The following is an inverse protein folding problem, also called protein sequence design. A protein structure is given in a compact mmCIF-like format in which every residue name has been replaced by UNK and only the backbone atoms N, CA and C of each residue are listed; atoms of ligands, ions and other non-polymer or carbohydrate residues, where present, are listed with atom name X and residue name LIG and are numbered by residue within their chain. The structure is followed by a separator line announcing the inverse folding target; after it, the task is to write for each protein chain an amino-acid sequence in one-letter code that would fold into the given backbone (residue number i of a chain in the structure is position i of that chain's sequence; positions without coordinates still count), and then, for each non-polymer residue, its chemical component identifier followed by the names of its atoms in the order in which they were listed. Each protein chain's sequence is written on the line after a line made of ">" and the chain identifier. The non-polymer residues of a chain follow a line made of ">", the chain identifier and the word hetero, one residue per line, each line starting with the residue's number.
data_IF_380528988977
#
_entry.id   IF_380528988977
#
_cell.length_a   1.000
_cell.length_b   1.000
_cell.length_c   1.000
_cell.angle_alpha   90.00
_cell.angle_beta   90.00
_cell.angle_gamma   90.00
#
_symmetry.space_group_name_H-M   'P 1'
#
loop_
_entity.id
_entity.type
_entity.pdbx_description
1 polymer ?
#
# COMPACT_ATOMS: atom_id res chain seq x y z
N UNK A 1 25.76 15.97 25.52
CA UNK A 1 24.40 16.49 25.42
C UNK A 1 23.17 15.72 25.83
N UNK A 2 22.50 16.40 26.40
CA UNK A 2 21.22 15.60 27.14
C UNK A 2 19.68 15.83 26.46
N UNK A 3 19.46 14.42 25.62
CA UNK A 3 18.60 15.06 24.89
C UNK A 3 17.10 14.84 25.43
N UNK A 4 16.72 16.03 26.03
CA UNK A 4 15.51 16.17 26.72
C UNK A 4 13.79 15.66 26.43
N UNK A 5 13.54 14.58 27.01
CA UNK A 5 12.29 13.85 26.48
C UNK A 5 10.90 14.96 26.32
N UNK A 6 10.62 15.28 25.02
CA UNK A 6 9.52 16.01 25.07
C UNK A 6 8.07 14.92 25.68
N UNK A 7 7.62 15.26 26.38
CA UNK A 7 6.04 15.07 26.87
C UNK A 7 5.25 14.55 25.74
N UNK A 8 4.70 13.60 25.76
CA UNK A 8 4.27 12.81 24.78
C UNK A 8 2.89 13.44 24.93
N UNK A 9 1.91 13.46 23.67
CA UNK A 9 0.42 14.37 23.95
C UNK A 9 -0.01 13.20 24.26
N UNK A 10 -1.27 13.45 25.46
CA UNK A 10 -1.84 12.11 25.63
C UNK A 10 -3.02 11.72 24.31
N UNK A 11 -3.21 10.66 24.03
CA UNK A 11 -3.05 9.94 22.89
C UNK A 11 -4.98 9.72 23.75
N UNK A 12 -5.57 10.14 23.25
CA UNK A 12 -7.36 9.92 23.08
C UNK A 12 -7.04 8.28 23.58
N UNK A 13 -7.69 7.62 24.79
CA UNK A 13 -7.79 6.96 24.70
C UNK A 13 -9.46 6.13 24.35
N UNK A 14 -9.43 5.49 23.15
CA UNK A 14 -11.23 4.82 23.05
C UNK A 14 -11.45 3.98 24.57
N UNK A 15 -12.31 4.14 24.37
CA UNK A 15 -12.64 3.16 25.68
C UNK A 15 -12.82 1.93 25.44
N UNK A 16 -12.04 1.31 26.06
CA UNK A 16 -12.20 -0.20 26.24
C UNK A 16 -13.46 -0.57 26.46
N UNK A 17 -14.24 -1.41 25.64
CA UNK A 17 -15.43 -1.73 25.82
C UNK A 17 -15.09 -3.41 26.44
N UNK A 18 -15.69 -2.81 27.66
CA UNK A 18 -15.58 -4.36 28.43
C UNK A 18 -16.33 -5.22 27.46
N UNK A 19 -15.77 -6.28 27.55
CA UNK A 19 -16.80 -7.62 26.68
C UNK A 19 -17.57 -8.63 27.84
N UNK A 20 -18.95 -7.38 27.33
CA UNK A 20 -19.93 -8.38 27.85
C UNK A 20 -20.64 -9.66 27.94
N UNK A 21 -20.27 -10.32 29.23
CA UNK A 21 -21.43 -11.76 28.91
C UNK A 21 -22.03 -12.14 28.63
N UNK A 22 -22.36 -13.05 27.42
CA UNK A 22 -24.50 -12.62 26.61
C UNK A 22 -24.18 -14.61 27.41
N UNK A 23 -25.28 -14.39 27.93
CA UNK A 23 -26.21 -15.83 28.85
C UNK A 23 -26.91 -16.58 27.30
N UNK A 24 -26.81 -17.33 26.24
CA UNK A 24 -27.34 -17.98 25.75
C UNK A 24 -28.42 -18.80 25.30
N UNK A 25 -29.20 -19.71 25.20
CA UNK A 25 -29.77 -21.02 24.80
C UNK A 25 -29.00 -22.34 24.08
N UNK A 26 -29.11 -23.45 24.25
CA UNK A 26 -28.77 -24.14 23.31
C UNK A 26 -28.64 -23.65 21.87
N UNK A 27 -29.92 -23.70 22.18
CA UNK A 27 -30.77 -23.54 20.78
C UNK A 27 -31.04 -22.31 19.87
N UNK A 28 -30.32 -21.19 20.26
CA UNK A 28 -29.76 -19.84 19.36
C UNK A 28 -28.39 -19.76 19.27
N UNK A 29 -27.63 -20.98 19.61
CA UNK A 29 -26.05 -20.72 19.31
C UNK A 29 -25.94 -20.64 17.98
N UNK A 30 -26.84 -21.32 16.96
CA UNK A 30 -26.47 -21.22 15.54
C UNK A 30 -27.12 -19.74 14.99
N UNK A 31 -27.94 -19.31 15.18
CA UNK A 31 -28.63 -17.90 15.50
C UNK A 31 -27.35 -17.12 15.69
N UNK A 32 -27.03 -16.83 16.59
CA UNK A 32 -25.75 -16.16 17.17
C UNK A 32 -24.60 -16.34 16.18
N UNK A 33 -24.01 -17.39 15.88
CA UNK A 33 -22.89 -17.94 15.24
C UNK A 33 -23.33 -16.92 14.13
N UNK A 34 -24.32 -16.98 13.15
CA UNK A 34 -24.65 -16.35 12.23
C UNK A 34 -24.78 -15.00 11.96
N UNK A 35 -24.98 -14.71 13.18
CA UNK A 35 -25.63 -13.18 13.52
C UNK A 35 -23.65 -12.73 13.64
N UNK A 36 -23.12 -13.09 14.17
CA UNK A 36 -21.68 -12.61 15.11
C UNK A 36 -21.26 -12.89 12.91
N UNK A 37 -21.33 -13.82 12.25
CA UNK A 37 -20.28 -13.72 10.84
C UNK A 37 -21.22 -12.64 10.40
N UNK A 38 -22.83 -12.72 9.81
CA UNK A 38 -23.13 -11.20 9.46
C UNK A 38 -22.31 -9.94 9.62
N UNK A 39 -22.06 -9.55 10.81
CA UNK A 39 -21.56 -8.67 11.34
C UNK A 39 -20.01 -7.99 10.87
N UNK A 40 -19.13 -9.68 11.01
CA UNK A 40 -17.98 -9.41 10.93
C UNK A 40 -17.66 -9.71 8.92
N UNK A 41 -18.36 -10.17 8.21
CA UNK A 41 -18.38 -10.34 6.71
C UNK A 41 -18.47 -8.70 6.36
N UNK A 42 -19.94 -7.57 7.06
CA UNK A 42 -19.90 -6.33 7.02
C UNK A 42 -18.81 -5.50 7.22
N UNK A 43 -18.48 -5.48 8.35
CA UNK A 43 -16.98 -4.90 8.48
C UNK A 43 -15.78 -5.03 7.56
N UNK A 44 -15.26 -6.29 7.81
CA UNK A 44 -14.34 -6.60 6.68
C UNK A 44 -14.48 -6.37 5.64
N UNK A 45 -15.82 -5.79 4.71
CA UNK A 45 -16.32 -5.63 3.29
C UNK A 45 -15.89 -4.23 3.79
N UNK A 46 -16.67 -3.61 4.61
CA UNK A 46 -16.76 -2.28 5.00
C UNK A 46 -14.48 -1.59 4.22
N UNK A 47 -14.04 -2.21 5.65
CA UNK A 47 -12.75 -1.94 5.92
C UNK A 47 -12.47 -1.86 4.18
N UNK A 48 -12.36 -3.50 3.94
CA UNK A 48 -11.23 -3.70 2.58
C UNK A 48 -11.85 -2.67 1.59
N UNK A 49 -12.75 -2.12 1.45
CA UNK A 49 -13.30 -1.28 0.58
C UNK A 49 -12.21 0.28 1.05
N UNK A 50 -12.01 0.60 1.98
CA UNK A 50 -11.10 1.84 2.39
C UNK A 50 -10.03 1.55 2.22
N UNK A 51 -9.39 0.36 2.19
CA UNK A 51 -8.34 -0.30 1.95
C UNK A 51 -7.88 0.07 0.81
N UNK A 52 -8.63 -0.68 -0.41
CA UNK A 52 -8.97 0.01 -1.71
C UNK A 52 -8.49 0.72 -2.43
N UNK A 53 -9.96 1.98 -1.68
CA UNK A 53 -9.72 3.14 -2.11
C UNK A 53 -8.66 3.86 -2.37
N UNK A 54 -7.51 3.82 -0.66
CA UNK A 54 -6.28 4.24 0.07
C UNK A 54 -5.03 3.64 -1.16
N UNK A 55 -4.99 2.00 -1.72
CA UNK A 55 -4.62 1.61 -2.78
C UNK A 55 -4.35 2.39 -3.54
N UNK A 56 -5.51 3.13 -4.62
CA UNK A 56 -5.79 2.96 -5.58
C UNK A 56 -5.14 4.53 -5.82
N UNK A 57 -5.79 5.27 -4.26
CA UNK A 57 -5.11 6.64 -4.86
C UNK A 57 -3.40 7.08 -4.58
N UNK A 58 -2.67 5.53 -3.94
CA UNK A 58 -1.25 5.03 -3.73
C UNK A 58 -0.79 5.07 -5.31
N UNK A 59 -1.65 4.09 -6.27
CA UNK A 59 -1.60 3.77 -7.69
C UNK A 59 -1.14 4.98 -8.28
N UNK A 60 -2.01 5.77 -8.23
CA UNK A 60 -2.18 6.72 -8.98
C UNK A 60 -1.16 7.96 -8.55
N UNK A 61 -0.44 8.12 -6.97
CA UNK A 61 0.20 9.00 -6.93
C UNK A 61 1.54 8.22 -7.54
N UNK A 62 2.10 7.01 -7.45
CA UNK A 62 3.59 6.11 -7.99
C UNK A 62 3.46 6.34 -9.26
N UNK A 63 1.79 5.87 -9.75
CA UNK A 63 2.66 6.64 -11.33
C UNK A 63 2.28 7.56 -11.88
N UNK A 64 2.21 9.09 -11.25
CA UNK A 64 2.77 10.31 -11.78
C UNK A 64 4.03 10.41 -11.03
N UNK A 65 4.29 9.84 -9.89
CA UNK A 65 6.09 10.11 -10.31
C UNK A 65 6.63 9.46 -11.05
N UNK A 66 6.12 8.13 -11.15
CA UNK A 66 6.86 7.08 -12.64
C UNK A 66 6.79 8.01 -13.92
N UNK A 67 5.84 9.26 -14.48
CA UNK A 67 5.63 9.74 -15.31
C UNK A 67 6.63 11.01 -15.31
N UNK A 68 6.92 11.64 -13.85
CA UNK A 68 8.18 12.31 -13.46
C UNK A 68 9.37 11.73 -13.51
N UNK A 69 9.11 10.79 -13.47
CA UNK A 69 10.62 10.20 -12.96
C UNK A 69 11.47 10.08 -14.21
N UNK A 70 10.62 9.69 -15.60
CA UNK A 70 10.34 8.97 -17.36
C UNK A 70 11.67 10.14 -18.15
N UNK A 71 10.68 11.76 -17.55
CA UNK A 71 11.16 12.71 -17.79
C UNK A 71 12.52 13.21 -17.38
N UNK A 72 12.96 12.69 -16.40
CA UNK A 72 13.99 13.58 -15.74
C UNK A 72 15.41 12.77 -15.73
N UNK A 73 16.32 13.29 -16.32
CA UNK A 73 17.41 12.96 -16.28
C UNK A 73 18.27 13.33 -15.36
N UNK A 74 19.78 12.33 -14.96
CA UNK A 74 20.76 12.81 -14.89
C UNK A 74 21.71 13.39 -14.99
N UNK A 75 22.32 14.41 -14.01
CA UNK A 75 23.26 15.61 -14.16
C UNK A 75 24.22 14.97 -15.08
N UNK A 76 24.74 15.00 -15.92
CA UNK A 76 25.56 13.85 -16.65
C UNK A 76 27.27 14.19 -16.06
N UNK A 77 27.95 15.40 -16.12
CA UNK A 77 28.83 15.71 -16.46
C UNK A 77 29.94 14.85 -15.55
N UNK A 78 29.93 14.47 -14.84
CA UNK A 78 30.76 13.46 -14.02
C UNK A 78 30.32 12.30 -13.83
N UNK A 79 29.76 11.25 -14.65
CA UNK A 79 29.24 9.78 -14.77
C UNK A 79 29.64 9.36 -15.83
N UNK A 80 30.45 8.31 -15.63
CA UNK A 80 30.50 7.10 -16.27
C UNK A 80 29.83 6.95 -17.27
N UNK A 81 29.96 6.49 -18.72
CA UNK A 81 28.89 6.32 -19.99
C UNK A 81 28.00 4.96 -19.69
N UNK A 82 28.70 4.09 -19.21
CA UNK A 82 28.49 2.17 -18.70
C UNK A 82 27.55 2.17 -17.69
N UNK A 83 27.80 3.38 -16.63
CA UNK A 83 27.23 3.78 -15.75
C UNK A 83 25.90 4.32 -15.73
N UNK A 84 25.73 5.43 -16.70
CA UNK A 84 24.82 5.77 -16.90
C UNK A 84 23.68 5.48 -17.70
N UNK A 85 24.08 4.24 -18.82
CA UNK A 85 22.99 3.26 -19.20
C UNK A 85 22.98 2.72 -18.31
N UNK A 86 23.46 1.83 -17.80
CA UNK A 86 22.97 0.82 -16.80
C UNK A 86 21.64 1.43 -15.34
N UNK A 87 22.13 2.96 -15.34
CA UNK A 87 21.05 3.70 -14.77
C UNK A 87 19.62 3.90 -15.08
N UNK A 88 20.11 4.16 -16.96
CA UNK A 88 18.80 4.56 -17.25
C UNK A 88 17.82 3.65 -17.96
N UNK A 89 18.70 2.30 -18.18
CA UNK A 89 18.23 0.99 -17.84
C UNK A 89 17.49 0.52 -17.37
N UNK A 90 17.94 0.67 -15.91
CA UNK A 90 17.32 0.03 -14.47
C UNK A 90 15.47 0.79 -13.77
N UNK A 91 15.96 2.37 -14.45
CA UNK A 91 14.64 3.77 -14.11
C UNK A 91 14.28 2.92 -15.38
N UNK A 92 14.19 2.49 -16.73
CA UNK A 92 12.83 2.00 -18.00
C UNK A 92 11.96 1.06 -17.36
N UNK A 93 13.29 -0.33 -16.65
CA UNK A 93 12.79 -1.25 -15.88
C UNK A 93 11.38 -1.04 -14.81
N UNK A 94 12.08 -0.58 -13.78
CA UNK A 94 11.10 0.13 -12.48
C UNK A 94 9.64 0.70 -12.98
N UNK A 95 10.11 2.09 -14.10
CA UNK A 95 9.03 2.62 -14.85
C UNK A 95 8.15 1.82 -15.42
N UNK A 96 8.61 0.64 -16.23
CA UNK A 96 7.32 0.14 -16.98
C UNK A 96 6.85 -0.90 -16.26
N UNK A 97 7.61 -1.75 -15.05
CA UNK A 97 6.83 -1.97 -14.25
C UNK A 97 5.60 -1.81 -13.40
N UNK A 98 5.60 -0.30 -12.68
CA UNK A 98 5.35 0.69 -12.47
C UNK A 98 3.88 0.65 -13.42
N UNK A 99 3.93 1.25 -14.33
CA UNK A 99 2.88 1.94 -15.30
C UNK A 99 2.23 0.22 -16.14
N UNK A 100 2.90 -1.08 -15.37
CA UNK A 100 1.70 -1.90 -16.11
C UNK A 100 0.66 -2.61 -15.09
N UNK A 101 1.54 -2.39 -13.82
CA UNK A 101 0.44 -2.88 -12.69
C UNK A 101 0.16 -1.83 -11.75
N UNK A 102 -0.33 -0.57 -12.31
CA UNK A 102 -0.60 0.66 -11.59
C UNK A 102 -1.85 0.85 -12.49
N UNK A 103 -2.07 0.02 -13.79
CA UNK A 103 -2.98 0.47 -14.95
C UNK A 103 -4.22 -0.29 -14.60
N UNK A 104 -3.65 -1.28 -13.94
CA UNK A 104 -4.82 -2.74 -13.27
C UNK A 104 -5.59 -2.12 -12.39
N UNK A 105 -6.65 -2.19 -12.58
CA UNK A 105 -8.27 -1.34 -12.08
C UNK A 105 -7.97 -2.76 -10.76
N UNK A 106 -8.22 -2.50 -9.72
CA UNK A 106 -8.44 -3.55 -8.69
C UNK A 106 -10.37 -3.53 -8.44
N UNK A 107 -10.36 -4.83 -8.17
CA UNK A 107 -12.13 -5.05 -8.59
C UNK A 107 -12.80 -4.86 -7.43
N UNK A 108 -13.97 -3.96 -8.05
CA UNK A 108 -15.10 -3.16 -6.70
C UNK A 108 -15.21 -4.65 -5.94
N UNK A 109 -15.78 -4.05 -4.17
CA UNK A 109 -15.60 -5.12 -3.08
C UNK A 109 -17.23 -4.80 -2.55
N UNK A 110 -18.11 -6.29 -3.22
CA UNK A 110 -19.63 -5.65 -2.72
C UNK A 110 -19.89 -7.27 -2.09
N UNK A 111 -18.92 -8.29 -2.17
CA UNK A 111 -19.06 -9.29 -1.10
C UNK A 111 -17.43 -10.17 -0.66
N UNK A 112 -17.67 -10.97 0.30
CA UNK A 112 -16.70 -11.17 1.06
C UNK A 112 -15.85 -12.30 -0.20
N UNK A 113 -16.50 -12.85 -1.44
CA UNK A 113 -15.38 -13.52 -2.79
C UNK A 113 -14.81 -12.61 -3.51
N UNK A 114 -15.06 -11.28 -3.29
CA UNK A 114 -14.75 -9.99 -3.98
C UNK A 114 -13.38 -9.97 -2.60
N UNK A 115 -13.66 -9.74 -1.67
CA UNK A 115 -12.38 -9.40 -0.59
C UNK A 115 -11.03 -10.16 -0.72
N UNK A 116 -11.66 -11.81 -1.46
CA UNK A 116 -10.67 -12.58 -1.13
C UNK A 116 -9.74 -12.26 -2.96
N UNK A 117 -10.28 -12.22 -3.92
CA UNK A 117 -9.97 -11.81 -5.34
C UNK A 117 -8.96 -10.74 -5.44
N UNK A 118 -9.64 -9.53 -4.19
CA UNK A 118 -8.88 -8.04 -4.23
C UNK A 118 -7.44 -8.41 -3.18
N UNK A 119 -7.38 -9.56 -2.34
CA UNK A 119 -6.35 -9.90 -1.27
C UNK A 119 -5.05 -10.07 -2.23
N UNK A 120 -5.54 -11.47 -3.47
CA UNK A 120 -4.22 -11.77 -4.49
C UNK A 120 -4.25 -11.06 -5.22
N UNK A 121 -5.08 -10.33 -5.96
CA UNK A 121 -4.68 -8.95 -7.06
C UNK A 121 -3.55 -8.08 -6.26
N UNK A 122 -4.33 -7.77 -5.32
CA UNK A 122 -3.23 -6.62 -4.72
C UNK A 122 -1.82 -7.16 -3.66
N UNK A 123 -1.98 -8.18 -3.30
CA UNK A 123 -0.65 -9.17 -3.18
C UNK A 123 0.38 -9.09 -4.36
N UNK A 124 -0.44 -9.33 -5.32
CA UNK A 124 0.38 -9.64 -6.64
C UNK A 124 0.87 -8.38 -7.13
N UNK A 125 0.16 -7.57 -7.42
CA UNK A 125 0.59 -6.29 -7.54
C UNK A 125 1.24 -5.80 -7.02
N UNK A 126 1.70 -5.30 -5.60
CA UNK A 126 2.81 -5.04 -4.39
C UNK A 126 3.79 -5.87 -4.44
N UNK A 127 3.60 -7.20 -4.97
CA UNK A 127 4.93 -7.94 -5.06
C UNK A 127 5.65 -8.00 -6.35
N UNK A 128 4.83 -7.58 -7.67
CA UNK A 128 5.57 -7.16 -8.89
C UNK A 128 6.57 -5.63 -8.62
N UNK A 129 5.63 -4.92 -8.33
CA UNK A 129 6.24 -3.60 -8.31
C UNK A 129 7.22 -3.00 -7.32
N UNK A 130 7.65 -4.07 -6.39
CA UNK A 130 8.16 -4.20 -5.03
C UNK A 130 9.63 -4.80 -5.60
N UNK A 131 9.45 -6.09 -6.63
CA UNK A 131 10.41 -6.80 -6.95
C UNK A 131 11.20 -5.86 -8.07
N UNK A 132 10.80 -4.97 -9.05
CA UNK A 132 11.17 -4.08 -9.70
C UNK A 132 12.32 -2.71 -8.88
N UNK A 133 11.47 -2.69 -7.85
CA UNK A 133 12.25 -1.71 -7.40
C UNK A 133 13.50 -2.05 -6.53
N UNK A 134 13.37 -3.85 -6.04
CA UNK A 134 14.44 -4.26 -5.22
C UNK A 134 15.62 -4.40 -5.84
N UNK A 135 15.22 -5.12 -7.24
CA UNK A 135 16.12 -5.22 -8.29
C UNK A 135 16.90 -4.50 -8.69
N UNK A 136 16.48 -3.13 -8.68
CA UNK A 136 16.63 -2.23 -8.95
C UNK A 136 16.78 -0.84 -8.24
N UNK A 137 16.91 -1.45 -6.90
CA UNK A 137 17.67 -0.34 -5.51
C UNK A 137 18.42 0.53 -5.35
N UNK A 138 19.59 0.11 -6.00
CA UNK A 138 21.01 1.15 -6.23
C UNK A 138 20.50 2.08 -6.94
N UNK A 139 19.76 1.90 -8.16
CA UNK A 139 19.83 2.87 -8.91
C UNK A 139 18.08 4.13 -8.80
N UNK A 140 17.61 3.27 -8.18
CA UNK A 140 16.06 3.99 -7.53
C UNK A 140 16.98 4.59 -6.44
N UNK A 141 17.66 4.70 -5.47
CA UNK A 141 18.06 5.49 -4.35
C UNK A 141 18.85 6.73 -4.86
N UNK A 142 19.53 6.61 -6.01
CA UNK A 142 19.54 8.29 -6.79
C UNK A 142 18.63 9.00 -7.11
N UNK A 143 17.31 8.48 -7.35
CA UNK A 143 16.30 9.27 -7.66
C UNK A 143 15.43 9.91 -6.41
N UNK A 144 15.10 8.62 -5.19
CA UNK A 144 14.40 8.65 -4.18
C UNK A 144 14.72 9.37 -3.35
N UNK A 145 15.53 10.42 -3.12
CA UNK A 145 15.69 11.47 -2.20
C UNK A 145 14.78 12.51 -2.93
N UNK A 146 15.14 12.88 -4.55
CA UNK A 146 14.11 14.23 -5.33
C UNK A 146 12.07 13.74 -4.97
N UNK A 147 11.96 12.19 -4.93
CA UNK A 147 10.45 12.11 -4.77
C UNK A 147 10.14 11.61 -3.45
N UNK A 148 11.14 11.00 -2.56
CA UNK A 148 10.10 10.86 -1.11
C UNK A 148 9.58 11.95 -0.51
N UNK A 149 9.53 13.21 -1.17
CA UNK A 149 8.22 14.29 -0.11
C UNK A 149 7.32 14.04 -0.92
N UNK A 150 7.24 13.60 -2.31
CA UNK A 150 5.77 13.53 -2.62
C UNK A 150 4.78 12.08 -2.40
N UNK A 151 5.66 11.24 -1.66
CA UNK A 151 4.76 10.36 -0.58
C UNK A 151 4.57 10.09 0.15
N UNK A 152 5.01 11.11 1.05
CA UNK A 152 4.60 11.95 2.77
C UNK A 152 3.41 12.76 2.36
N UNK A 153 2.34 11.41 2.25
CA UNK A 153 0.85 12.52 2.37
C UNK A 153 0.30 12.27 3.44
#
# INVERSE_FOLDING_TARGET
>A
MVFGWGKKKPQKQEPDIVPQKKQILLSDILNVANEIRSIRTKTIIAEVKTFRNKINSSCETILHIAIDLERDTLKIDDIDIHLKRLVERGKKEVISAIKRESIVQLPEINSYEDVKIFNVASNRMLKKIGDALGRQSRVIHIFAKKYAGKLKG
#
